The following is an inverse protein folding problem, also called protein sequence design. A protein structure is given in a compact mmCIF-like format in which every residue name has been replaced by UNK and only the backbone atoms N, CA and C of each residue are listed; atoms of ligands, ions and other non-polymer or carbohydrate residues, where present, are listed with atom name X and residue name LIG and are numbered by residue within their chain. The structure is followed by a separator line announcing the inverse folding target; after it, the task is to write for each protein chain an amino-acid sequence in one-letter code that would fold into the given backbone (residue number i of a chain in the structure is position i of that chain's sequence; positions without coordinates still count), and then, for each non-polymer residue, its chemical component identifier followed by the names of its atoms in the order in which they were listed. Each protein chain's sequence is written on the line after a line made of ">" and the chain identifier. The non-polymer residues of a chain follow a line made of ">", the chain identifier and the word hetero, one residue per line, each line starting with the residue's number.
data_IF_216919041970
#
_entry.id   IF_216919041970
#
_cell.length_a   1.000
_cell.length_b   1.000
_cell.length_c   1.000
_cell.angle_alpha   90.00
_cell.angle_beta   90.00
_cell.angle_gamma   90.00
#
_symmetry.space_group_name_H-M   'P 1'
#
loop_
_entity.id
_entity.type
_entity.pdbx_description
1 polymer ?
#
# COMPACT_ATOMS: atom_id res chain seq x y z
N UNK A 1 -9.89 34.89 14.96
CA UNK A 1 -11.04 34.47 16.49
C UNK A 1 -11.46 33.21 15.51
N UNK A 2 -11.20 32.00 15.48
CA UNK A 2 -11.76 30.81 14.89
C UNK A 2 -12.84 30.38 15.66
N UNK A 3 -13.43 29.96 14.90
CA UNK A 3 -15.45 30.13 15.15
C UNK A 3 -15.61 28.24 14.87
N UNK A 4 -14.95 27.42 14.33
CA UNK A 4 -15.00 26.25 13.76
C UNK A 4 -14.94 25.16 14.73
N UNK A 5 -14.57 25.69 15.79
CA UNK A 5 -14.06 24.06 16.49
C UNK A 5 -15.15 23.86 17.97
N UNK A 6 -16.52 23.92 17.54
CA UNK A 6 -17.54 23.43 18.35
C UNK A 6 -19.03 23.19 17.93
N UNK A 7 -19.12 23.35 16.67
CA UNK A 7 -20.64 22.72 16.02
C UNK A 7 -21.12 21.48 15.56
N UNK A 8 -20.27 20.73 15.56
CA UNK A 8 -20.49 19.45 15.29
C UNK A 8 -20.47 18.23 16.47
N UNK A 9 -20.32 18.67 17.82
CA UNK A 9 -20.45 17.77 18.95
C UNK A 9 -22.05 17.83 19.56
N UNK A 10 -22.20 16.65 19.60
CA UNK A 10 -23.98 16.62 19.64
C UNK A 10 -24.87 15.99 18.72
N UNK A 11 -24.06 16.25 17.37
CA UNK A 11 -24.61 15.97 16.02
C UNK A 11 -25.01 14.62 15.74
N UNK A 12 -26.22 14.26 15.58
CA UNK A 12 -26.62 12.79 14.92
C UNK A 12 -26.72 12.30 13.60
N UNK A 13 -25.95 11.51 13.33
CA UNK A 13 -25.83 11.09 11.82
C UNK A 13 -26.85 9.88 11.69
N UNK A 14 -27.41 10.36 10.52
CA UNK A 14 -28.66 9.19 10.39
C UNK A 14 -29.55 8.78 11.64
N UNK A 15 -29.64 9.73 12.24
CA UNK A 15 -30.48 9.38 13.26
C UNK A 15 -30.14 8.36 14.31
N UNK A 16 -28.67 7.72 14.08
CA UNK A 16 -28.56 6.49 14.89
C UNK A 16 -27.14 6.92 15.32
N UNK A 17 -25.92 7.61 14.86
CA UNK A 17 -24.62 8.16 15.18
C UNK A 17 -24.48 9.28 16.19
N UNK A 18 -24.03 9.48 17.31
CA UNK A 18 -24.30 10.45 18.02
C UNK A 18 -22.68 10.87 18.30
N UNK A 19 -22.03 12.20 17.72
CA UNK A 19 -21.07 12.16 17.70
C UNK A 19 -20.29 13.01 19.04
N UNK A 20 -19.16 12.46 19.14
CA UNK A 20 -18.75 12.94 20.56
C UNK A 20 -17.31 13.55 20.44
N UNK A 21 -16.27 13.35 20.76
CA UNK A 21 -15.16 13.54 21.21
C UNK A 21 -14.50 13.67 19.34
N UNK A 22 -13.02 14.51 18.51
CA UNK A 22 -12.31 14.22 17.70
C UNK A 22 -11.95 13.87 18.13
N UNK A 23 -11.11 12.29 17.79
CA UNK A 23 -10.07 11.77 17.73
C UNK A 23 -8.67 11.75 16.82
N UNK A 24 -9.03 12.20 15.70
CA UNK A 24 -7.83 12.79 14.93
C UNK A 24 -8.33 13.62 14.03
N UNK A 25 -7.31 14.53 13.39
CA UNK A 25 -7.70 15.14 11.86
C UNK A 25 -6.46 14.39 10.73
N UNK A 26 -6.68 14.78 9.98
CA UNK A 26 -5.75 14.65 8.52
C UNK A 26 -6.50 15.28 7.05
N UNK A 27 -5.67 15.78 7.03
CA UNK A 27 -5.72 15.38 5.33
C UNK A 27 -6.66 15.11 4.83
N UNK A 28 -8.05 13.54 4.89
CA UNK A 28 -8.64 12.95 4.66
C UNK A 28 -10.22 13.27 5.52
N UNK A 29 -9.67 14.48 6.23
CA UNK A 29 -10.89 14.83 7.33
C UNK A 29 -10.54 14.52 8.66
N UNK A 30 -12.07 13.94 9.33
CA UNK A 30 -12.01 14.09 10.66
C UNK A 30 -12.20 12.49 11.18
N UNK A 31 -11.94 12.21 12.06
CA UNK A 31 -12.43 10.74 12.87
C UNK A 31 -12.61 11.03 14.14
N UNK A 32 -13.99 11.15 14.70
CA UNK A 32 -14.81 11.36 15.57
C UNK A 32 -15.00 9.99 16.50
N UNK A 33 -14.68 9.85 17.99
CA UNK A 33 -15.68 9.22 18.74
C UNK A 33 -16.98 9.53 18.81
N UNK A 34 -17.92 8.31 18.44
CA UNK A 34 -19.22 8.28 18.18
C UNK A 34 -19.64 7.14 19.05
N UNK A 35 -21.41 7.48 19.38
CA UNK A 35 -22.42 6.27 19.88
C UNK A 35 -23.31 5.87 19.14
N UNK A 36 -23.37 4.79 19.36
CA UNK A 36 -24.11 4.11 18.39
C UNK A 36 -25.62 3.75 19.04
N UNK A 37 -27.07 4.55 19.07
CA UNK A 37 -28.06 4.68 19.70
C UNK A 37 -28.85 3.60 19.83
N UNK A 38 -28.11 2.76 19.17
CA UNK A 38 -29.33 1.61 17.85
C UNK A 38 -28.87 0.25 18.97
N UNK A 39 -27.61 0.22 19.12
CA UNK A 39 -26.51 -1.08 19.18
C UNK A 39 -25.86 -0.75 20.47
N UNK A 40 -26.74 0.74 21.15
CA UNK A 40 -25.39 1.07 22.38
C UNK A 40 -24.24 0.48 22.61
N UNK A 41 -23.37 1.28 21.91
CA UNK A 41 -22.01 0.81 21.41
C UNK A 41 -21.03 1.94 20.78
N UNK A 42 -19.56 2.08 21.74
CA UNK A 42 -18.84 3.30 20.88
C UNK A 42 -18.68 2.99 19.61
N UNK A 43 -18.63 3.64 18.88
CA UNK A 43 -17.78 3.31 17.14
C UNK A 43 -17.27 4.55 16.75
N UNK A 44 -16.20 4.46 16.51
CA UNK A 44 -15.20 5.42 15.31
C UNK A 44 -16.25 5.71 14.06
N UNK A 45 -16.21 7.00 13.76
CA UNK A 45 -16.83 7.82 12.59
C UNK A 45 -15.61 8.90 12.26
N UNK A 46 -15.44 8.51 10.62
CA UNK A 46 -14.48 9.23 9.50
C UNK A 46 -15.47 9.58 8.73
N UNK A 47 -15.24 10.99 8.86
CA UNK A 47 -15.32 12.15 8.17
C UNK A 47 -14.77 11.67 6.57
N UNK A 48 -15.23 12.28 5.41
CA UNK A 48 -14.29 12.37 4.13
C UNK A 48 -15.03 13.86 3.62
N UNK A 49 -13.50 14.29 3.65
CA UNK A 49 -13.33 15.94 3.19
C UNK A 49 -13.17 15.54 1.98
N UNK A 50 -12.76 14.97 0.88
CA UNK A 50 -12.30 14.83 -0.66
C UNK A 50 -13.53 15.39 -1.32
N UNK A 51 -14.43 14.94 -1.21
CA UNK A 51 -15.53 15.20 -2.20
C UNK A 51 -15.95 17.13 -1.75
N UNK A 52 -15.34 17.88 -0.76
CA UNK A 52 -15.27 19.29 -0.44
C UNK A 52 -14.48 20.20 -1.87
N UNK A 53 -13.28 19.30 -2.06
CA UNK A 53 -12.56 19.67 -3.76
C UNK A 53 -12.49 19.74 -4.60
N UNK A 54 -13.83 18.32 -4.94
CA UNK A 54 -13.83 18.23 -6.30
C UNK A 54 -14.90 18.73 -6.67
N UNK A 55 -15.07 18.62 -8.29
CA UNK A 55 -15.95 19.44 -9.00
C UNK A 55 -17.36 19.25 -8.69
N UNK A 56 -18.28 19.47 -8.97
CA UNK A 56 -19.73 19.23 -8.30
C UNK A 56 -20.23 18.24 -9.30
N UNK A 57 -20.20 18.04 -10.56
CA UNK A 57 -20.38 17.00 -11.44
C UNK A 57 -19.59 15.90 -10.98
N UNK A 58 -18.33 15.78 -10.27
CA UNK A 58 -17.48 14.63 -10.21
C UNK A 58 -17.73 13.78 -9.13
N UNK A 59 -18.66 14.48 -7.97
CA UNK A 59 -19.04 14.30 -6.80
C UNK A 59 -19.85 13.02 -6.70
N UNK A 60 -20.85 12.40 -7.51
CA UNK A 60 -21.47 11.19 -7.59
C UNK A 60 -20.53 10.14 -8.19
N UNK A 61 -19.70 10.59 -8.69
CA UNK A 61 -18.21 9.45 -9.15
C UNK A 61 -17.92 9.10 -8.05
N UNK A 62 -17.32 9.82 -7.38
CA UNK A 62 -16.12 9.80 -6.25
C UNK A 62 -16.78 9.48 -5.32
N UNK A 63 -18.54 9.43 -4.77
CA UNK A 63 -18.71 8.95 -3.68
C UNK A 63 -19.38 7.67 -4.11
N UNK A 64 -19.57 7.42 -5.22
CA UNK A 64 -19.66 6.21 -5.49
C UNK A 64 -18.85 4.95 -5.65
N UNK A 65 -17.68 5.47 -6.19
CA UNK A 65 -16.01 4.71 -5.51
C UNK A 65 -15.77 4.44 -4.29
N UNK A 66 -15.94 5.55 -3.25
CA UNK A 66 -16.12 5.36 -2.03
C UNK A 66 -17.24 4.42 -1.72
N UNK A 67 -17.93 4.29 -1.58
CA UNK A 67 -18.98 2.95 -1.26
C UNK A 67 -18.66 2.12 -1.34
N UNK A 68 -17.83 1.65 -2.96
CA UNK A 68 -17.62 0.36 -2.90
C UNK A 68 -16.00 0.35 -2.66
N UNK A 69 -15.36 1.07 -1.93
CA UNK A 69 -14.25 0.61 -1.65
C UNK A 69 -14.37 0.26 0.10
N UNK A 70 -15.23 1.12 0.53
CA UNK A 70 -15.51 0.48 1.66
C UNK A 70 -16.21 -0.48 2.06
N UNK A 71 -17.36 -0.86 0.95
CA UNK A 71 -17.51 -2.32 0.80
C UNK A 71 -17.00 -3.49 0.89
N UNK A 72 -15.42 -3.13 0.05
CA UNK A 72 -14.49 -3.49 -0.22
C UNK A 72 -13.56 -3.92 1.20
N UNK A 73 -13.66 -3.50 1.86
CA UNK A 73 -13.31 -2.97 3.09
C UNK A 73 -14.05 -4.39 4.60
N UNK A 74 -15.08 -3.73 4.43
CA UNK A 74 -16.22 -4.74 5.09
C UNK A 74 -15.77 -6.02 4.96
N UNK A 75 -15.65 -6.31 3.59
CA UNK A 75 -15.65 -7.93 3.34
C UNK A 75 -14.15 -8.88 4.26
N UNK A 76 -13.45 -8.16 4.88
CA UNK A 76 -12.25 -8.14 5.16
C UNK A 76 -12.09 -8.53 6.86
N UNK A 77 -12.19 -10.40 7.04
CA UNK A 77 -12.38 -10.64 8.48
C UNK A 77 -11.32 -11.16 8.76
N UNK A 78 -10.93 -10.05 9.78
CA UNK A 78 -9.60 -10.22 10.41
C UNK A 78 -9.38 -9.55 11.06
N UNK A 79 -8.90 -10.15 12.80
CA UNK A 79 -9.10 -9.92 14.33
C UNK A 79 -7.59 -8.31 14.53
N UNK A 80 -6.63 -8.17 13.55
CA UNK A 80 -5.95 -6.88 12.72
C UNK A 80 -6.25 -6.28 12.27
N UNK A 81 -8.03 -6.27 11.90
CA UNK A 81 -8.22 -5.31 10.91
C UNK A 81 -9.25 -4.61 11.70
N UNK A 82 -9.60 -3.07 11.25
CA UNK A 82 -10.37 -2.29 12.13
C UNK A 82 -11.55 -2.61 11.24
N UNK A 83 -12.79 -3.26 11.80
CA UNK A 83 -14.31 -3.58 11.20
C UNK A 83 -14.62 -2.22 10.78
N UNK A 84 -15.34 -2.67 9.42
CA UNK A 84 -16.41 -1.11 8.84
C UNK A 84 -17.61 -1.74 9.05
N UNK A 85 -18.91 -0.81 10.20
CA UNK A 85 -19.71 -1.10 10.29
C UNK A 85 -20.95 -0.49 8.99
N UNK A 86 -20.57 0.36 9.04
CA UNK A 86 -21.51 1.21 8.23
C UNK A 86 -21.12 2.33 7.13
N UNK A 87 -21.63 2.62 5.73
CA UNK A 87 -21.44 3.71 5.37
C UNK A 87 -22.65 4.49 4.90
N UNK A 88 -22.57 5.77 6.05
CA UNK A 88 -23.97 6.98 5.74
C UNK A 88 -23.24 8.14 5.00
N UNK A 89 -24.55 8.76 3.98
CA UNK A 89 -24.67 9.57 3.79
C UNK A 89 -25.14 10.94 4.60
N UNK A 90 -24.23 12.20 4.70
CA UNK A 90 -24.72 13.29 5.95
C UNK A 90 -24.46 14.46 5.28
N UNK A 91 -25.04 15.48 5.02
CA UNK A 91 -24.51 16.80 3.93
C UNK A 91 -23.96 16.64 2.83
N UNK A 92 -24.61 15.16 1.63
CA UNK A 92 -24.17 15.36 0.73
C UNK A 92 -22.30 14.38 0.48
N UNK A 93 -21.74 14.15 1.50
CA UNK A 93 -20.91 13.79 2.20
C UNK A 93 -20.82 12.00 2.69
N UNK A 94 -19.87 11.27 2.08
CA UNK A 94 -19.37 9.91 3.10
C UNK A 94 -19.48 9.97 4.32
N UNK A 95 -19.92 9.13 5.09
CA UNK A 95 -18.97 8.97 6.71
C UNK A 95 -19.39 6.97 6.73
N UNK A 96 -17.94 7.13 6.96
CA UNK A 96 -17.24 5.73 7.52
C UNK A 96 -17.66 5.41 8.68
N UNK A 97 -18.72 4.45 8.89
CA UNK A 97 -18.68 3.97 10.46
C UNK A 97 -17.94 2.74 10.69
N UNK A 98 -16.96 2.80 11.98
CA UNK A 98 -15.93 1.64 12.23
C UNK A 98 -15.91 1.63 13.06
N UNK A 99 -15.29 0.24 13.89
CA UNK A 99 -15.09 -0.57 15.07
C UNK A 99 -13.94 0.64 16.31
N UNK A 100 -14.40 1.27 17.08
CA UNK A 100 -13.41 1.58 18.06
C UNK A 100 -12.40 1.59 18.09
N UNK A 101 -11.49 1.89 18.36
CA UNK A 101 -10.35 1.27 19.26
C UNK A 101 -9.79 1.89 20.57
N UNK A 102 -9.52 1.39 21.36
CA UNK A 102 -9.26 2.28 22.64
C UNK A 102 -6.93 2.19 22.62
N UNK A 103 -6.74 2.77 22.19
CA UNK A 103 -5.21 2.74 21.97
C UNK A 103 -4.98 4.16 20.85
N UNK A 104 -3.44 4.44 21.51
CA UNK A 104 -2.81 5.18 20.32
C UNK A 104 -2.79 4.98 18.93
N UNK A 105 -2.48 5.48 18.06
CA UNK A 105 -1.74 5.47 17.03
C UNK A 105 -0.22 4.93 17.02
N UNK A 106 0.44 4.01 16.34
CA UNK A 106 1.86 4.22 15.80
C UNK A 106 2.30 5.44 15.86
N UNK A 107 1.83 6.04 15.33
CA UNK A 107 2.37 7.75 15.02
C UNK A 107 2.37 8.46 16.26
N UNK A 108 1.45 8.23 16.82
CA UNK A 108 1.20 8.55 18.31
C UNK A 108 1.77 8.18 19.79
N UNK A 109 1.91 6.83 19.14
CA UNK A 109 3.00 6.26 20.82
C UNK A 109 4.60 6.93 20.30
N UNK A 110 4.68 6.73 18.83
CA UNK A 110 6.24 7.51 18.95
C UNK A 110 6.53 8.69 19.05
N UNK A 111 5.56 9.47 19.24
CA UNK A 111 5.81 10.88 19.27
C UNK A 111 5.75 11.10 21.13
N UNK A 112 5.04 9.98 21.97
CA UNK A 112 5.02 10.04 23.12
C UNK A 112 6.17 10.03 23.71
N UNK A 113 6.71 8.21 23.45
CA UNK A 113 7.92 7.51 24.13
C UNK A 113 9.15 7.70 23.44
N UNK A 114 9.02 8.13 22.32
CA UNK A 114 10.00 8.12 21.06
C UNK A 114 10.21 6.57 20.73
N UNK A 115 11.57 6.47 20.03
CA UNK A 115 11.35 5.03 19.23
C UNK A 115 10.92 3.86 19.76
N UNK A 116 10.21 2.68 18.99
CA UNK A 116 9.87 1.38 19.08
C UNK A 116 11.58 0.62 19.40
N UNK A 117 11.44 -0.49 20.32
CA UNK A 117 12.26 -1.01 20.74
C UNK A 117 11.89 -2.38 19.15
N UNK A 118 13.26 -2.43 18.63
CA UNK A 118 13.40 -3.52 17.41
C UNK A 118 12.30 -4.52 17.41
N UNK A 119 12.27 -5.72 18.62
CA UNK A 119 11.50 -6.82 18.97
C UNK A 119 10.24 -6.29 18.46
N UNK A 120 9.83 -5.22 19.54
CA UNK A 120 8.35 -4.60 19.40
C UNK A 120 7.82 -4.19 17.97
N UNK A 121 8.44 -3.49 17.55
CA UNK A 121 8.92 -3.21 16.39
C UNK A 121 8.35 -4.53 15.28
N UNK A 122 8.85 -5.26 15.42
CA UNK A 122 8.65 -6.73 14.93
C UNK A 122 7.21 -7.44 14.89
N UNK A 123 7.62 -7.54 16.60
CA UNK A 123 5.88 -8.10 16.30
C UNK A 123 4.91 -7.26 16.06
N UNK A 124 4.92 -6.11 15.97
CA UNK A 124 3.87 -4.89 15.61
C UNK A 124 3.60 -5.30 13.76
N UNK A 125 5.07 -5.66 13.24
CA UNK A 125 5.04 -6.12 11.94
C UNK A 125 4.34 -6.95 11.65
N UNK A 126 4.44 -8.24 12.54
CA UNK A 126 3.83 -9.49 11.89
C UNK A 126 2.58 -9.01 12.04
N UNK A 127 1.83 -8.89 12.94
CA UNK A 127 0.28 -8.50 13.34
C UNK A 127 0.17 -7.53 11.61
N UNK A 128 0.78 -6.34 11.18
CA UNK A 128 0.50 -5.55 10.43
C UNK A 128 0.34 -6.33 8.57
N UNK A 129 1.34 -7.67 8.47
CA UNK A 129 1.30 -8.00 7.68
C UNK A 129 0.47 -9.25 7.28
N UNK A 130 0.16 -9.67 8.75
CA UNK A 130 -1.54 -10.87 8.96
C UNK A 130 -2.33 -10.01 8.28
N UNK A 131 -2.85 -8.74 8.56
CA UNK A 131 -3.55 -7.96 7.89
C UNK A 131 -3.72 -7.76 6.91
N UNK A 132 -2.27 -7.28 6.57
CA UNK A 132 -2.29 -7.26 4.79
C UNK A 132 -2.36 -8.29 4.20
N UNK A 133 -2.27 -9.56 4.21
CA UNK A 133 -2.41 -10.75 3.82
C UNK A 133 -3.74 -11.40 3.76
N UNK A 134 -4.75 -11.34 4.41
CA UNK A 134 -5.98 -10.96 4.77
C UNK A 134 -6.93 -10.28 3.86
N UNK A 135 -6.30 -8.95 3.42
CA UNK A 135 -6.66 -7.76 2.71
C UNK A 135 -6.52 -8.55 1.46
N UNK A 136 -5.28 -8.96 1.15
CA UNK A 136 -4.71 -9.13 -0.23
C UNK A 136 -5.49 -10.15 -0.92
N UNK A 137 -5.91 -11.34 0.15
CA UNK A 137 -6.75 -12.90 -0.14
C UNK A 137 -8.24 -12.28 -0.38
N UNK A 138 -8.45 -11.27 0.19
CA UNK A 138 -9.87 -10.74 -0.35
C UNK A 138 -9.98 -9.53 -1.39
N UNK A 139 -8.67 -9.79 -2.02
CA UNK A 139 -8.65 -9.06 -3.36
C UNK A 139 -8.57 -7.65 -2.89
N UNK A 140 -8.08 -6.97 -1.90
CA UNK A 140 -8.36 -5.09 -1.39
C UNK A 140 -6.50 -5.33 -1.16
N UNK A 141 -6.22 -4.15 -1.78
CA UNK A 141 -5.04 -3.34 -1.61
C UNK A 141 -5.23 -2.10 -0.18
N UNK A 142 -4.19 -2.41 0.73
CA UNK A 142 -4.28 -1.25 1.32
C UNK A 142 -4.07 -0.14 1.41
N UNK A 143 -2.66 0.52 0.09
CA UNK A 143 -2.41 1.19 -0.34
C UNK A 143 -2.24 2.62 0.39
N UNK A 144 -2.27 3.04 1.94
CA UNK A 144 -1.83 3.62 2.57
C UNK A 144 -1.56 3.38 3.87
N UNK A 145 -0.59 2.11 4.31
CA UNK A 145 0.59 1.66 5.12
C UNK A 145 1.05 2.60 5.71
N UNK A 146 0.75 3.21 7.08
CA UNK A 146 1.72 3.94 7.49
C UNK A 146 1.39 4.04 8.86
N UNK A 147 2.67 4.54 10.20
CA UNK A 147 2.49 4.79 11.62
C UNK A 147 0.73 5.02 11.88
N UNK A 148 0.28 6.07 11.62
CA UNK A 148 -0.88 6.44 11.55
C UNK A 148 -1.92 5.94 11.78
N UNK A 149 -1.38 4.36 10.55
CA UNK A 149 -2.63 3.63 10.44
C UNK A 149 -2.83 2.23 11.08
N UNK A 150 -2.56 2.49 12.24
CA UNK A 150 -1.56 1.29 13.04
C UNK A 150 -1.69 1.59 14.47
N UNK A 151 -3.13 1.03 14.95
CA UNK A 151 -3.55 1.39 16.20
C UNK A 151 -3.35 0.27 16.95
N UNK A 152 -2.73 0.83 18.39
CA UNK A 152 -2.35 -0.13 19.51
C UNK A 152 -3.29 -0.24 20.29
N UNK A 153 -3.97 -1.58 20.47
CA UNK A 153 -4.99 -1.13 21.30
C UNK A 153 -4.53 -1.32 22.77
N UNK A 154 -5.16 -0.96 23.72
CA UNK A 154 -4.69 -1.08 25.20
C UNK A 154 -4.55 -2.83 25.94
N UNK A 155 -5.94 -3.62 24.91
CA UNK A 155 -5.53 -4.92 25.17
C UNK A 155 -4.29 -5.63 24.16
N UNK A 156 -3.11 -4.91 24.10
CA UNK A 156 -2.13 -5.27 23.27
C UNK A 156 -2.56 -5.97 21.68
N UNK A 157 -3.78 -6.16 21.32
CA UNK A 157 -4.11 -5.75 19.96
C UNK A 157 -3.13 -4.43 19.13
N UNK A 158 -2.87 -5.14 17.80
CA UNK A 158 -2.73 -4.53 16.86
C UNK A 158 -3.44 -4.44 15.29
N UNK A 159 -4.37 -3.19 15.42
CA UNK A 159 -5.33 -3.11 14.38
C UNK A 159 -4.47 -2.19 12.85
N UNK A 160 -5.09 -2.58 11.57
CA UNK A 160 -4.51 -1.81 10.43
C UNK A 160 -6.13 -1.43 10.45
N UNK A 161 -6.05 0.18 10.34
CA UNK A 161 -7.36 0.79 9.81
C UNK A 161 -7.29 1.55 8.11
N UNK A 162 -8.03 1.98 7.74
CA UNK A 162 -8.01 2.51 6.60
C UNK A 162 -7.79 2.32 5.34
N UNK A 163 -8.29 0.67 5.13
CA UNK A 163 -7.71 0.07 4.04
C UNK A 163 -8.79 1.27 2.27
N UNK A 164 -7.34 1.15 1.66
CA UNK A 164 -8.80 1.21 0.43
C UNK A 164 -8.87 2.57 -0.12
N UNK A 165 -9.38 3.21 1.11
CA UNK A 165 -10.36 4.45 1.18
C UNK A 165 -9.55 5.64 0.41
N UNK A 166 -7.73 5.63 0.77
CA UNK A 166 -7.05 6.84 0.27
C UNK A 166 -6.74 6.65 -1.48
N UNK A 167 -7.36 5.81 -2.18
CA UNK A 167 -7.12 5.31 -3.31
C UNK A 167 -8.33 6.60 -3.78
N UNK A 168 -9.17 7.31 -3.23
CA UNK A 168 -10.14 8.28 -3.87
C UNK A 168 -9.56 9.25 -3.85
N UNK A 169 -7.96 9.36 -3.22
CA UNK A 169 -7.62 11.09 -3.04
C UNK A 169 -6.36 11.20 -4.20
N UNK A 170 -5.90 9.83 -4.37
CA UNK A 170 -4.00 9.43 -4.82
C UNK A 170 -4.21 9.77 -6.55
N UNK A 171 -5.34 9.46 -7.42
CA UNK A 171 -5.02 9.48 -8.52
C UNK A 171 -5.13 10.30 -9.07
N UNK A 172 -5.83 11.34 -8.60
CA UNK A 172 -6.07 12.87 -8.90
C UNK A 172 -5.74 14.27 -8.17
N UNK A 173 -5.12 13.87 -7.22
CA UNK A 173 -4.76 15.10 -6.21
C UNK A 173 -3.20 15.25 -5.81
N UNK A 174 -2.70 14.56 -6.75
CA UNK A 174 -0.85 14.88 -6.71
C UNK A 174 -0.78 16.11 -7.36
N UNK A 175 -1.81 16.75 -8.06
CA UNK A 175 -1.05 17.91 -8.90
C UNK A 175 -2.23 19.02 -8.45
N UNK A 176 -3.44 19.01 -7.48
CA UNK A 176 -4.33 20.18 -7.24
C UNK A 176 -4.43 21.14 -5.93
N UNK A 177 -3.72 20.68 -5.01
CA UNK A 177 -4.16 21.32 -4.26
C UNK A 177 -2.28 21.91 -2.53
N UNK A 178 -1.56 21.23 -3.78
CA UNK A 178 0.57 21.41 -3.17
C UNK A 178 0.02 20.80 -1.18
N UNK A 179 -1.37 20.14 -0.84
CA UNK A 179 -1.44 19.47 0.59
C UNK A 179 -1.03 17.88 0.40
N UNK A 180 -0.16 17.76 -0.17
CA UNK A 180 0.22 15.99 0.02
C UNK A 180 0.99 15.87 0.82
N UNK A 181 0.27 16.09 2.50
CA UNK A 181 1.05 16.01 3.82
C UNK A 181 0.77 14.34 4.13
N UNK A 182 2.17 14.08 4.18
CA UNK A 182 1.99 12.83 4.87
C UNK A 182 2.15 11.85 4.86
N UNK A 183 1.82 11.17 3.45
CA UNK A 183 1.53 10.04 3.25
C UNK A 183 2.64 9.31 2.08
N UNK A 184 3.19 10.63 1.51
CA UNK A 184 3.87 10.16 0.29
C UNK A 184 4.91 9.68 0.64
N UNK A 185 5.95 9.68 1.49
CA UNK A 185 7.08 9.35 2.60
C UNK A 185 6.74 7.77 2.33
N UNK A 186 5.48 7.25 2.76
CA UNK A 186 5.61 5.72 2.51
C UNK A 186 4.95 5.09 1.47
N UNK A 187 4.93 6.33 0.41
CA UNK A 187 4.56 5.55 -0.97
C UNK A 187 5.73 4.83 -1.84
N UNK A 188 5.09 3.86 -2.42
CA UNK A 188 6.33 2.66 -3.00
C UNK A 188 6.78 3.18 -4.22
N UNK A 189 7.71 3.35 -4.91
CA UNK A 189 8.80 4.17 -6.03
C UNK A 189 7.80 3.79 -7.38
N UNK A 190 7.49 1.65 -7.28
CA UNK A 190 6.39 2.07 -9.07
C UNK A 190 5.09 3.09 -8.71
N UNK A 191 4.64 3.40 -7.41
CA UNK A 191 3.23 4.10 -7.61
C UNK A 191 3.88 5.61 -7.22
N UNK A 192 4.80 5.67 -7.05
CA UNK A 192 5.36 7.38 -7.24
C UNK A 192 5.32 7.42 -9.26
N UNK A 193 6.35 6.26 -9.98
CA UNK A 193 6.44 6.17 -11.21
C UNK A 193 4.81 6.07 -11.79
N UNK A 194 3.61 5.58 -11.14
CA UNK A 194 2.02 5.88 -11.99
C UNK A 194 2.25 4.45 -12.38
N UNK A 195 2.59 3.55 -11.83
CA UNK A 195 2.24 1.73 -12.05
C UNK A 195 1.30 1.51 -11.02
N UNK A 196 0.86 0.51 -11.32
CA UNK A 196 -0.48 -0.11 -11.08
C UNK A 196 -0.07 -0.60 -9.27
N UNK A 197 -0.95 -0.33 -8.07
CA UNK A 197 -0.19 -0.70 -7.30
C UNK A 197 -1.02 -2.36 -6.72
N UNK A 198 0.26 -3.16 -6.52
CA UNK A 198 0.33 -4.54 -6.21
C UNK A 198 0.71 -4.60 -4.56
N UNK A 199 0.46 -6.01 -3.91
CA UNK A 199 0.66 -6.66 -2.50
C UNK A 199 2.43 -5.73 -2.33
N UNK A 200 3.20 -5.75 -2.99
CA UNK A 200 4.45 -5.85 -3.01
C UNK A 200 4.51 -4.45 -2.78
N UNK A 201 3.93 -3.36 -2.65
CA UNK A 201 3.58 -1.88 -2.45
C UNK A 201 3.29 -1.45 -1.37
N UNK A 202 1.81 -2.33 -0.87
CA UNK A 202 2.29 -2.23 0.58
C UNK A 202 3.24 -3.09 1.33
N UNK A 203 3.65 -4.13 0.91
CA UNK A 203 5.15 -4.64 1.52
C UNK A 203 6.59 -3.91 1.89
N UNK A 204 6.14 -2.85 0.92
CA UNK A 204 7.57 -1.53 0.60
C UNK A 204 6.60 -0.52 1.67
N UNK A 205 5.36 -0.12 2.09
CA UNK A 205 5.05 0.69 3.05
C UNK A 205 5.03 0.46 4.46
N UNK A 206 5.07 -1.07 4.64
CA UNK A 206 5.52 -1.59 5.89
C UNK A 206 6.98 -1.44 6.23
N UNK A 207 7.89 -2.20 5.12
CA UNK A 207 8.93 -1.60 5.29
C UNK A 207 8.97 0.06 5.73
N UNK A 208 8.97 0.88 5.24
CA UNK A 208 8.75 2.38 5.66
C UNK A 208 8.16 2.76 6.99
N UNK A 209 7.08 1.83 7.21
CA UNK A 209 6.76 2.33 8.46
C UNK A 209 7.07 1.60 9.67
N UNK A 210 7.56 0.43 9.57
CA UNK A 210 8.99 -0.18 10.82
C UNK A 210 10.45 0.96 10.56
N UNK A 211 10.66 1.20 9.22
CA UNK A 211 12.08 2.11 9.68
C UNK A 211 11.57 3.30 10.44
N UNK A 212 10.41 4.12 10.42
CA UNK A 212 9.94 4.95 10.97
C UNK A 212 9.88 4.69 12.44
N UNK A 213 9.23 3.50 12.84
CA UNK A 213 9.15 2.95 14.25
C UNK A 213 10.41 2.96 14.92
N UNK A 214 10.88 2.71 14.65
CA UNK A 214 12.73 2.39 14.99
C UNK A 214 13.54 3.48 14.89
N UNK A 215 13.33 4.28 14.18
CA UNK A 215 14.09 5.48 14.00
C UNK A 215 14.25 7.06 14.02
N UNK A 216 12.25 6.91 14.43
CA UNK A 216 11.93 8.08 14.61
C UNK A 216 11.68 8.93 13.52
N UNK A 217 11.90 8.76 12.30
CA UNK A 217 11.72 9.75 11.38
C UNK A 217 11.62 8.57 9.54
N UNK A 218 11.13 9.17 8.56
CA UNK A 218 10.77 8.48 7.61
C UNK A 218 12.32 8.25 6.70
N UNK A 219 12.30 7.29 6.22
CA UNK A 219 13.64 6.94 5.51
C UNK A 219 13.84 7.92 4.45
N UNK A 220 12.89 8.69 3.79
CA UNK A 220 12.47 8.93 2.44
C UNK A 220 12.25 10.53 2.34
N UNK A 221 11.91 11.31 3.80
CA UNK A 221 11.40 12.27 4.36
C UNK A 221 12.09 13.54 3.59
N UNK A 222 11.73 14.33 3.10
CA UNK A 222 12.53 16.11 2.44
C UNK A 222 11.63 16.99 2.86
N UNK A 223 12.64 18.21 2.54
CA UNK A 223 11.46 19.65 2.82
C UNK A 223 10.45 19.72 1.81
N UNK A 224 10.44 19.08 0.82
CA UNK A 224 9.16 19.72 0.11
C UNK A 224 8.68 18.17 -0.50
N UNK A 225 7.17 17.68 -0.82
CA UNK A 225 6.59 16.51 -1.58
C UNK A 225 7.45 15.73 -2.86
N UNK A 226 7.56 17.19 -3.93
CA UNK A 226 8.47 16.56 -4.63
C UNK A 226 9.57 16.26 -4.53
N UNK A 227 10.22 16.49 -3.70
CA UNK A 227 11.82 16.18 -3.45
C UNK A 227 12.05 14.64 -2.54
N UNK A 228 10.67 14.43 -1.83
CA UNK A 228 10.23 13.39 -1.38
C UNK A 228 9.90 12.43 -2.51
N UNK A 229 9.02 12.71 -3.03
CA UNK A 229 8.83 11.35 -4.49
C UNK A 229 10.41 11.19 -5.34
N UNK A 230 11.04 12.17 -5.26
CA UNK A 230 12.45 12.05 -6.14
C UNK A 230 13.58 11.04 -5.04
N UNK A 231 13.42 11.20 -3.91
CA UNK A 231 14.31 10.16 -2.78
C UNK A 231 13.78 9.23 -2.80
N UNK A 232 12.33 8.91 -2.97
CA UNK A 232 11.76 7.41 -2.92
C UNK A 232 12.19 6.94 -4.12
N UNK A 233 12.50 7.39 -5.79
CA UNK A 233 12.87 6.55 -6.65
C UNK A 233 14.15 6.60 -6.98
N UNK A 234 14.85 7.79 -6.60
CA UNK A 234 16.71 7.42 -6.69
C UNK A 234 17.09 7.08 -5.70
N UNK A 235 17.35 7.59 -4.55
CA UNK A 235 17.63 7.25 -3.36
C UNK A 235 17.66 6.09 -2.16
N UNK A 236 18.99 5.34 -1.58
CA UNK A 236 19.18 4.30 -1.39
C UNK A 236 18.13 5.08 0.53
N UNK A 237 17.38 4.22 1.15
CA UNK A 237 17.47 4.62 2.49
C UNK A 237 18.63 4.37 3.11
N UNK A 238 18.43 5.09 4.70
CA UNK A 238 19.85 5.28 5.11
C UNK A 238 19.49 4.06 5.64
N UNK A 239 20.76 3.63 6.45
CA UNK A 239 20.96 2.37 7.16
C UNK A 239 20.07 2.30 9.09
N UNK A 240 19.65 1.86 9.04
CA UNK A 240 18.55 1.75 9.83
C UNK A 240 19.70 1.56 11.10
N UNK A 241 20.10 2.48 11.86
CA UNK A 241 21.01 2.28 13.30
C UNK A 241 20.25 1.47 14.64
N UNK A 242 18.96 2.02 14.77
CA UNK A 242 18.43 1.37 15.78
C UNK A 242 17.39 0.21 16.28
N UNK A 243 17.40 -0.50 14.41
CA UNK A 243 16.64 -1.60 14.01
C UNK A 243 17.15 -3.22 14.59
N UNK A 244 18.43 -3.43 14.73
CA UNK A 244 19.23 -4.62 15.42
C UNK A 244 18.80 -5.49 14.26
N UNK A 245 18.27 -6.92 14.72
CA UNK A 245 18.29 -7.76 13.28
C UNK A 245 16.91 -7.26 12.36
N UNK A 246 15.66 -6.47 13.05
CA UNK A 246 14.68 -5.96 11.92
C UNK A 246 15.75 -4.87 11.13
N UNK A 247 16.55 -4.54 11.02
CA UNK A 247 17.29 -3.95 10.00
C UNK A 247 17.49 -4.90 8.18
N UNK A 248 17.68 -5.75 8.36
CA UNK A 248 17.79 -6.59 7.17
C UNK A 248 16.33 -7.01 6.54
N UNK A 249 15.36 -7.18 7.55
CA UNK A 249 13.90 -7.00 7.35
C UNK A 249 13.69 -5.59 6.35
N UNK A 250 13.75 -4.88 7.32
CA UNK A 250 13.56 -3.29 6.78
C UNK A 250 14.09 -2.94 4.89
N UNK A 251 15.75 -3.28 5.52
CA UNK A 251 16.19 -3.16 4.07
C UNK A 251 15.51 -4.13 2.87
N UNK A 252 15.06 -5.00 2.97
CA UNK A 252 14.83 -6.22 2.18
C UNK A 252 12.86 -5.50 1.51
N UNK A 253 12.59 -5.01 2.50
CA UNK A 253 11.42 -4.31 2.07
C UNK A 253 11.72 -3.29 1.23
N UNK A 254 12.41 -2.41 1.48
CA UNK A 254 12.50 -1.24 0.87
C UNK A 254 13.44 -1.41 -0.52
N UNK A 255 13.62 -2.61 -0.96
CA UNK A 255 14.22 -2.68 -2.39
C UNK A 255 13.42 -1.43 -3.16
N UNK A 256 13.88 -1.36 -4.44
CA UNK A 256 13.32 -0.38 -4.83
C UNK A 256 12.38 -1.02 -6.52
N UNK A 257 12.72 -2.15 -6.79
CA UNK A 257 12.01 -2.70 -7.82
C UNK A 257 11.03 -4.32 -7.07
N UNK A 258 9.92 -4.03 -7.19
CA UNK A 258 8.86 -4.74 -6.66
C UNK A 258 9.13 -6.51 -6.74
N UNK A 259 9.79 -6.87 -7.70
CA UNK A 259 9.91 -8.32 -7.61
C UNK A 259 11.37 -8.76 -6.99
N UNK A 260 12.17 -7.55 -6.48
CA UNK A 260 12.92 -7.91 -5.84
C UNK A 260 12.85 -8.19 -3.77
N UNK A 261 11.69 -7.58 -3.69
CA UNK A 261 11.27 -7.46 -2.45
C UNK A 261 10.28 -8.95 -1.69
N UNK A 262 10.88 -9.27 -0.93
CA UNK A 262 10.70 -10.50 0.09
C UNK A 262 9.02 -10.35 -0.04
N UNK A 263 8.66 -11.88 -0.68
CA UNK A 263 7.32 -12.20 -0.66
C UNK A 263 6.59 -12.21 0.66
N UNK A 264 5.34 -11.95 1.21
CA UNK A 264 4.77 -12.40 2.55
C UNK A 264 4.76 -12.94 3.43
N UNK A 265 4.88 -14.37 3.07
CA UNK A 265 5.78 -15.29 3.83
C UNK A 265 7.01 -15.72 3.87
N UNK A 266 8.14 -15.25 2.83
CA UNK A 266 9.70 -14.92 3.23
C UNK A 266 9.32 -13.47 4.71
N UNK A 267 8.62 -12.31 4.45
CA UNK A 267 8.80 -11.26 5.08
C UNK A 267 8.26 -11.81 6.59
N UNK A 268 7.31 -12.71 6.65
CA UNK A 268 6.73 -13.29 8.13
C UNK A 268 8.08 -13.63 8.92
N UNK A 269 8.68 -14.93 7.94
CA UNK A 269 9.94 -15.28 8.43
C UNK A 269 11.06 -14.68 8.95
N UNK A 270 11.23 -13.62 8.20
CA UNK A 270 12.37 -12.80 8.24
C UNK A 270 11.75 -11.84 9.74
N UNK A 271 10.67 -11.71 10.07
CA UNK A 271 10.37 -11.06 10.92
C UNK A 271 10.26 -11.63 12.40
N UNK A 272 9.69 -13.01 12.39
CA UNK A 272 9.82 -13.72 13.25
C UNK A 272 11.07 -13.82 13.63
N UNK A 273 12.39 -14.36 12.82
CA UNK A 273 13.71 -14.47 13.41
C UNK A 273 14.21 -13.30 14.13
N UNK A 274 13.53 -11.91 13.36
CA UNK A 274 14.00 -10.40 14.13
C UNK A 274 13.59 -10.78 15.10
N UNK A 275 12.39 -10.81 16.04
CA UNK A 275 11.51 -11.14 16.88
C UNK A 275 12.72 -12.08 18.25
N UNK A 276 12.97 -13.13 17.40
CA UNK A 276 14.10 -13.97 18.34
C UNK A 276 15.29 -13.70 18.32
N UNK A 277 15.97 -12.43 17.85
CA UNK A 277 17.12 -11.64 17.98
C UNK A 277 17.63 -12.57 16.68
N UNK A 278 17.30 -13.42 16.24
CA UNK A 278 18.58 -13.71 15.01
C UNK A 278 18.46 -13.00 13.82
N UNK A 279 19.56 -13.00 13.14
CA UNK A 279 19.81 -11.94 12.06
C UNK A 279 19.02 -13.00 10.82
N UNK A 280 17.87 -12.57 10.32
CA UNK A 280 17.23 -12.97 8.94
C UNK A 280 17.65 -12.75 7.86
N UNK A 281 17.91 -14.52 7.43
CA UNK A 281 18.79 -15.47 6.65
C UNK A 281 18.49 -13.66 4.94
N UNK A 282 19.15 -13.61 4.41
CA UNK A 282 18.96 -12.48 3.36
C UNK A 282 17.87 -13.54 2.95
N UNK A 283 16.91 -13.09 1.98
CA UNK A 283 16.02 -13.89 1.08
C UNK A 283 17.05 -14.18 -0.15
N UNK A 284 17.87 -15.34 -0.38
CA UNK A 284 17.67 -15.69 -1.38
C UNK A 284 17.27 -15.16 -2.61
N UNK A 285 17.74 -14.27 -3.87
CA UNK A 285 16.93 -13.93 -4.69
C UNK A 285 16.62 -15.05 -5.52
N UNK A 286 14.91 -15.47 -6.12
CA UNK A 286 14.82 -16.33 -6.56
C UNK A 286 15.06 -16.44 -8.27
N UNK A 287 16.30 -17.18 -8.10
CA UNK A 287 16.85 -17.89 -9.40
C UNK A 287 15.56 -18.96 -10.14
N UNK A 288 15.15 -18.27 -11.45
CA UNK A 288 13.54 -18.68 -11.49
C UNK A 288 14.72 -20.33 -11.91
N UNK A 289 13.98 -21.32 -11.16
CA UNK A 289 14.04 -22.58 -11.71
C UNK A 289 13.50 -22.46 -13.34
N UNK A 290 15.26 -22.59 -14.21
CA UNK A 290 14.49 -23.13 -15.60
C UNK A 290 13.88 -24.62 -15.84
N UNK A 291 12.51 -24.54 -15.84
CA UNK A 291 11.93 -25.88 -16.33
C UNK A 291 12.96 -26.29 -17.43
N UNK A 292 13.64 -26.97 -17.25
CA UNK A 292 14.19 -28.44 -18.39
C UNK A 292 13.24 -28.95 -18.93
N UNK A 293 12.89 -28.36 -20.29
CA UNK A 293 11.70 -29.34 -21.04
C UNK A 293 12.04 -30.65 -21.34
N UNK A 294 11.94 -31.64 -20.41
CA UNK A 294 11.98 -32.85 -20.77
C UNK A 294 11.79 -33.54 -22.37
N UNK A 295 11.52 -32.26 -23.25
CA UNK A 295 10.86 -32.91 -24.49
C UNK A 295 12.33 -33.07 -25.31
N UNK A 296 13.63 -32.90 -24.97
CA UNK A 296 14.79 -32.74 -25.57
C UNK A 296 15.59 -34.51 -25.82
N UNK A 297 14.77 -35.35 -25.34
CA UNK A 297 15.51 -36.99 -24.62
C UNK A 297 15.22 -37.91 -25.93
N UNK A 298 14.42 -37.38 -26.51
CA UNK A 298 13.82 -38.48 -27.67
C UNK A 298 13.96 -38.74 -29.20
N UNK A 299 14.99 -37.45 -29.53
CA UNK A 299 15.13 -37.24 -30.84
C UNK A 299 16.39 -37.71 -31.42
N UNK A 300 17.02 -38.87 -30.36
CA UNK A 300 18.89 -39.67 -31.15
C UNK A 300 18.20 -40.88 -30.81
N UNK A 301 17.23 -41.92 -31.45
CA UNK A 301 17.23 -42.88 -31.42
C UNK A 301 16.22 -43.42 -32.24
N UNK A 302 16.88 -43.35 -33.69
CA UNK A 302 16.51 -43.95 -35.03
C UNK A 302 17.02 -43.63 -36.23
N UNK A 303 18.46 -43.52 -36.43
CA UNK A 303 19.05 -43.39 -37.70
C UNK A 303 20.71 -43.98 -37.61
N UNK A 304 20.73 -45.61 -37.81
CA UNK A 304 21.33 -46.31 -38.40
C UNK A 304 20.93 -48.07 -38.98
N UNK A 305 20.42 -47.27 -40.64
CA UNK A 305 21.11 -48.33 -41.66
C UNK A 305 21.19 -47.86 -43.03
N UNK A 306 21.66 -47.86 -43.79
CA UNK A 306 21.80 -48.18 -45.16
C UNK A 306 21.87 -46.81 -45.77
N UNK A 307 23.44 -46.90 -46.49
CA UNK A 307 24.20 -47.31 -48.11
C UNK A 307 23.73 -45.82 -48.69
N UNK A 308 24.76 -45.52 -49.13
CA UNK A 308 25.32 -44.68 -50.88
C UNK A 308 24.31 -44.12 -51.39
N UNK A 309 25.10 -42.96 -51.74
CA UNK A 309 25.71 -42.72 -53.28
C UNK A 309 25.38 -40.97 -53.16
N UNK A 310 26.76 -40.52 -54.20
CA UNK A 310 26.83 -39.39 -54.01
C UNK A 310 25.95 -38.57 -54.87
N UNK A 311 25.83 -37.44 -54.88
CA UNK A 311 25.57 -36.27 -55.88
C UNK A 311 25.53 -34.77 -55.07
N UNK A 312 26.23 -33.98 -55.49
CA UNK A 312 26.26 -32.72 -55.43
C UNK A 312 25.57 -32.14 -55.63
N UNK A 313 25.28 -30.89 -55.19
CA UNK A 313 23.70 -29.97 -55.22
C UNK A 313 24.20 -28.56 -54.30
N UNK A 314 23.86 -27.88 -54.87
CA UNK A 314 24.25 -26.34 -54.65
C UNK A 314 23.53 -25.38 -53.93
N UNK A 315 23.58 -24.57 -53.27
CA UNK A 315 23.64 -23.82 -52.73
C UNK A 315 22.68 -22.46 -53.43
N UNK A 316 21.10 -22.65 -52.57
CA UNK A 316 20.79 -21.62 -53.60
C UNK A 316 21.27 -19.81 -52.21
N UNK A 317 20.91 -18.74 -53.79
CA UNK A 317 21.38 -17.08 -53.19
C UNK A 317 20.53 -16.58 -52.91
N UNK A 318 20.60 -15.80 -51.67
CA UNK A 318 19.58 -14.61 -51.18
C UNK A 318 19.50 -13.75 -52.16
N UNK A 319 17.66 -13.73 -52.12
CA UNK A 319 17.29 -12.12 -53.11
C UNK A 319 17.35 -11.39 -51.98
N UNK A 320 17.57 -10.08 -52.21
CA UNK A 320 17.27 -8.56 -51.32
C UNK A 320 15.89 -8.25 -51.21
N UNK A 321 15.95 -8.17 -50.11
CA UNK A 321 14.33 -7.56 -49.26
C UNK A 321 14.77 -6.11 -49.94
N UNK A 322 13.05 -5.68 -50.65
CA UNK A 322 12.66 -4.30 -50.89
C UNK A 322 12.36 -3.65 -49.57
N UNK A 323 12.73 -2.39 -49.30
CA UNK A 323 11.59 -1.03 -47.85
C UNK A 323 11.02 -0.59 -49.12
N UNK A 324 9.37 -0.57 -48.48
CA UNK A 324 8.74 0.32 -48.72
C UNK A 324 9.04 1.51 -48.25
N UNK A 325 8.13 2.97 -49.43
CA UNK A 325 8.53 4.20 -49.13
C UNK A 325 7.58 4.51 -48.22
N UNK A 326 7.69 5.86 -48.00
CA UNK A 326 6.69 6.12 -46.88
C UNK A 326 5.65 7.03 -47.59
N UNK A 327 4.65 7.10 -47.11
CA UNK A 327 3.47 7.99 -47.77
C UNK A 327 3.52 9.31 -47.26
N UNK A 328 2.89 10.02 -48.37
CA UNK A 328 3.07 11.79 -48.04
C UNK A 328 2.13 11.90 -47.02
N UNK A 329 2.49 13.68 -46.18
CA UNK A 329 1.71 14.35 -45.22
C UNK A 329 0.79 15.10 -45.88
N UNK A 330 -0.41 15.03 -45.25
CA UNK A 330 -1.14 16.38 -46.03
C UNK A 330 -0.89 17.77 -45.62
N UNK A 331 -1.22 19.17 -46.44
CA UNK A 331 -1.20 20.09 -46.23
C UNK A 331 -1.87 20.78 -45.53
N UNK A 332 -1.68 21.50 -44.53
CA UNK A 332 -3.02 22.46 -43.98
C UNK A 332 -3.54 23.47 -45.05
N UNK A 333 -4.68 23.64 -45.15
CA UNK A 333 -5.95 24.05 -45.75
C UNK A 333 -5.66 25.82 -45.13
N UNK A 334 -5.94 26.48 -45.71
CA UNK A 334 -5.96 28.23 -45.31
C UNK A 334 -7.34 28.97 -44.72
#
# INVERSE_FOLDING_TARGET
>A
MDRSQGTDAGLVLAGRYRLGDVLGRGGMGKVWRAHDEVLHRTVAVKELTAGLYVAEADRPVLHARTQKEARAAARITHPGVVTVHDVIEYDNRPWIVMQYVDGPSLADSAKESGEVAPREAARIGLHVLSALRAAHAAGVLHRDVKPGNVLLARDGQVLLTDFGIAAIEGDSTITRTGELVGSIDYLAPERVRGGDPGPASDLWSLGATLYTAVEGTSPFRRASPISTMQAVVTEEPPAPVNAGPLGAVITALLRKDPDERPTAAQTEQMLLDAMDGREPRAAQAHVPTQRFSEDARYAHQDADADGSDGATARLPRASPSTTPAPAPVPEPAA
#
